data_IF_194008684024
#
_entry.id   IF_194008684024
#
_cell.length_a   1.000
_cell.length_b   1.000
_cell.length_c   1.000
_cell.angle_alpha   90.00
_cell.angle_beta   90.00
_cell.angle_gamma   90.00
#
_symmetry.space_group_name_H-M   'P 1'
#
loop_
_entity.id
_entity.type
_entity.pdbx_description
1 polymer ?
#
# COMPACT_ATOMS: atom_id res chain seq x y z
N UNK A 1 35.88 -9.68 3.80
CA UNK A 1 34.46 -9.87 3.58
C UNK A 1 33.80 -8.19 3.21
N UNK A 2 33.03 -8.53 2.09
CA UNK A 2 32.36 -7.55 1.44
C UNK A 2 30.99 -7.69 2.14
N UNK A 3 30.50 -7.42 3.00
CA UNK A 3 28.92 -7.36 3.72
C UNK A 3 28.29 -7.22 2.97
N UNK A 4 27.59 -7.41 1.17
CA UNK A 4 27.12 -6.76 0.37
C UNK A 4 25.81 -6.35 0.80
N UNK A 5 25.31 -4.69 1.33
CA UNK A 5 24.54 -4.25 2.07
C UNK A 5 23.47 -4.44 0.88
N UNK A 6 22.24 -5.34 1.51
CA UNK A 6 21.06 -5.34 1.20
C UNK A 6 19.68 -4.08 1.36
N UNK A 7 20.52 -2.87 0.64
CA UNK A 7 19.66 -1.78 0.14
C UNK A 7 18.89 -2.08 -1.13
N UNK A 8 18.38 -3.29 -0.66
CA UNK A 8 17.06 -3.66 -1.57
C UNK A 8 15.82 -2.21 -1.10
N UNK A 9 16.01 -1.50 -1.63
CA UNK A 9 15.22 -0.69 -1.04
C UNK A 9 13.08 -0.36 -1.16
N UNK A 10 13.03 -0.50 0.47
CA UNK A 10 11.97 -0.78 0.62
C UNK A 10 10.82 -1.03 -0.08
N UNK A 11 11.39 0.50 -1.09
CA UNK A 11 9.83 -0.44 -2.48
C UNK A 11 9.74 -1.47 -3.25
N UNK A 12 10.85 -2.04 -3.37
CA UNK A 12 10.55 -3.63 -4.03
C UNK A 12 9.72 -4.55 -2.94
N UNK A 13 9.38 -4.45 -1.93
CA UNK A 13 8.87 -5.08 -0.58
C UNK A 13 7.17 -4.75 -0.48
N UNK A 14 6.53 -5.56 -1.36
CA UNK A 14 4.74 -5.57 -0.73
C UNK A 14 3.98 -5.35 0.31
N UNK A 15 3.75 -4.26 0.50
CA UNK A 15 3.14 -3.48 1.96
C UNK A 15 2.54 -4.70 2.45
N UNK A 16 2.77 -4.53 3.88
CA UNK A 16 1.86 -5.42 5.15
C UNK A 16 0.79 -4.60 5.39
N UNK A 17 -0.51 -5.18 5.55
CA UNK A 17 -1.80 -4.66 5.35
C UNK A 17 -2.12 -3.74 6.52
N UNK A 18 -1.66 -3.64 7.49
CA UNK A 18 -2.04 -3.24 8.72
C UNK A 18 -1.32 -1.63 8.57
N UNK A 19 -0.11 -2.12 7.80
CA UNK A 19 0.52 -0.28 7.71
C UNK A 19 0.36 -0.06 7.16
N UNK A 20 -0.21 -0.26 5.72
CA UNK A 20 -0.80 0.43 4.56
C UNK A 20 -2.34 0.84 4.76
N UNK A 21 -3.20 0.13 5.58
CA UNK A 21 -4.47 0.55 6.49
C UNK A 21 -4.10 1.82 7.09
N UNK A 22 -2.90 1.53 8.27
CA UNK A 22 -2.42 3.13 8.77
C UNK A 22 -2.10 4.25 8.21
N UNK A 23 -1.14 3.98 6.79
CA UNK A 23 -0.53 5.03 6.22
C UNK A 23 -1.91 6.04 5.69
N UNK A 24 -2.68 5.41 5.05
CA UNK A 24 -3.95 5.88 3.85
C UNK A 24 -5.21 6.12 4.69
N UNK A 25 -5.28 6.01 6.28
CA UNK A 25 -6.20 5.67 7.23
C UNK A 25 -7.31 5.28 6.56
N UNK A 26 -7.08 3.70 6.10
CA UNK A 26 -8.23 2.83 6.04
C UNK A 26 -8.58 1.71 6.91
N UNK A 27 -10.08 1.61 6.37
CA UNK A 27 -10.21 0.03 7.50
C UNK A 27 -8.95 -0.94 7.23
N UNK A 28 -8.94 -1.84 7.58
CA UNK A 28 -8.36 -3.16 7.16
C UNK A 28 -8.65 -3.99 6.49
N UNK A 29 -9.82 -4.02 6.22
CA UNK A 29 -10.71 -4.82 4.86
C UNK A 29 -10.18 -3.78 3.36
N UNK A 30 -10.51 -2.55 3.85
CA UNK A 30 -10.18 -2.14 2.46
C UNK A 30 -8.98 -1.68 1.82
N UNK A 31 -8.07 -1.71 3.21
CA UNK A 31 -5.98 -2.31 2.75
C UNK A 31 -6.37 -3.51 1.82
N UNK A 32 -6.88 -4.67 2.81
CA UNK A 32 -6.77 -6.20 1.77
C UNK A 32 -7.16 -6.50 0.73
N UNK A 33 -8.14 -5.47 0.38
CA UNK A 33 -8.99 -5.55 -1.08
C UNK A 33 -7.80 -4.78 -2.10
N UNK A 34 -7.58 -3.63 -1.72
CA UNK A 34 -6.64 -2.67 -2.58
C UNK A 34 -5.27 -3.70 -2.65
N UNK A 35 -4.69 -3.75 -1.47
CA UNK A 35 -3.17 -4.95 -1.90
C UNK A 35 -3.31 -6.01 -2.92
N UNK A 36 -4.71 -6.68 -2.46
CA UNK A 36 -5.09 -7.87 -3.58
C UNK A 36 -5.41 -7.89 -4.56
N UNK A 37 -5.45 -6.61 -5.04
CA UNK A 37 -5.84 -6.07 -6.50
C UNK A 37 -4.68 -5.27 -7.30
N UNK A 38 -3.45 -4.63 -6.48
CA UNK A 38 -2.51 -3.79 -7.00
C UNK A 38 -1.34 -4.07 -6.49
N UNK A 39 -0.77 -5.35 -5.42
CA UNK A 39 0.31 -5.98 -5.11
C UNK A 39 1.03 -6.37 -6.20
N UNK A 40 2.34 -6.26 -6.63
CA UNK A 40 3.09 -5.73 -5.46
C UNK A 40 3.76 -4.36 -5.84
N UNK A 41 3.43 -3.72 -6.64
CA UNK A 41 3.51 -2.12 -7.09
C UNK A 41 2.87 -1.41 -6.20
N UNK A 42 3.82 -0.81 -4.89
CA UNK A 42 3.52 0.36 -4.04
C UNK A 42 2.83 1.46 -4.90
N UNK A 43 3.51 1.80 -5.91
CA UNK A 43 3.13 2.83 -6.52
C UNK A 43 1.76 2.78 -6.65
N UNK A 44 1.27 1.66 -7.39
CA UNK A 44 -0.49 1.23 -8.04
C UNK A 44 -1.26 1.19 -6.82
N UNK A 45 -0.64 0.59 -5.57
CA UNK A 45 -1.46 0.29 -4.11
C UNK A 45 -1.64 1.73 -3.35
N UNK A 46 -0.75 3.27 -3.80
CA UNK A 46 -0.90 4.14 -3.01
C UNK A 46 -1.98 5.05 -4.18
N UNK A 47 -2.11 5.01 -5.30
CA UNK A 47 -3.42 5.35 -6.24
C UNK A 47 -4.33 4.99 -5.90
N UNK A 48 -4.39 3.72 -5.80
CA UNK A 48 -5.73 3.50 -5.67
C UNK A 48 -6.03 3.73 -3.98
N UNK A 49 -5.50 3.69 -3.15
CA UNK A 49 -6.05 4.00 -1.93
C UNK A 49 -6.80 5.59 -2.02
N UNK A 50 -5.79 6.18 -2.67
CA UNK A 50 -6.30 7.08 -2.84
C UNK A 50 -7.38 7.81 -3.59
N UNK A 51 -7.70 7.00 -4.81
CA UNK A 51 -8.97 7.10 -5.33
C UNK A 51 -10.08 6.51 -4.86
N UNK A 52 -9.56 5.36 -4.02
CA UNK A 52 -11.21 5.11 -2.88
C UNK A 52 -11.16 5.78 -2.21
N UNK A 53 -10.62 6.69 -1.20
CA UNK A 53 -10.95 7.73 -0.27
C UNK A 53 -11.35 8.71 -1.15
N UNK A 54 -11.07 9.51 -2.44
CA UNK A 54 -11.81 10.21 -3.08
C UNK A 54 -13.30 9.89 -3.43
N UNK A 55 -12.98 8.88 -3.91
CA UNK A 55 -15.14 7.96 -4.01
C UNK A 55 -16.03 7.67 -3.00
N UNK A 56 -14.76 7.40 -1.74
CA UNK A 56 -15.83 7.20 -0.81
C UNK A 56 -16.45 9.12 -0.31
N UNK A 57 -15.68 9.63 -0.20
CA UNK A 57 -16.07 10.87 0.24
C UNK A 57 -16.80 11.75 -0.62
N UNK A 58 -17.09 11.52 -1.89
CA UNK A 58 -17.69 12.16 -3.14
C UNK A 58 -19.10 11.64 -2.70
N UNK A 59 -19.26 9.93 -1.89
CA UNK A 59 -20.62 9.15 -2.00
C UNK A 59 -21.03 9.69 -0.22
N UNK A 60 -20.71 10.60 0.17
CA UNK A 60 -20.73 10.97 1.48
C UNK A 60 -22.00 12.30 1.44
#
# INVERSE_FOLDING_TARGET
MHEDYDLATDHDKPYEIAAFAKKHGLTLRAAELILFAYSPSRAACDTAATAFLTAVAAQA
#
